data_IF_308329984518
#
_entry.id   IF_308329984518
#
_cell.length_a   1.000
_cell.length_b   1.000
_cell.length_c   1.000
_cell.angle_alpha   90.00
_cell.angle_beta   90.00
_cell.angle_gamma   90.00
#
_symmetry.space_group_name_H-M   'P 1'
#
loop_
_entity.id
_entity.type
_entity.pdbx_description
1 polymer ?
#
# COMPACT_ATOMS: atom_id res chain seq x y z
N UNK A 1 5.30 -21.57 -8.41
CA UNK A 1 5.92 -22.79 -8.51
C UNK A 1 7.71 -22.12 -8.68
N UNK A 2 7.91 -21.13 -9.53
CA UNK A 2 9.22 -20.47 -9.51
C UNK A 2 10.21 -19.92 -7.94
N UNK A 3 9.35 -19.52 -7.62
CA UNK A 3 9.94 -18.86 -6.07
C UNK A 3 9.97 -19.35 -5.31
N UNK A 4 9.11 -20.44 -5.10
CA UNK A 4 9.52 -21.71 -4.08
C UNK A 4 10.93 -22.69 -4.42
N UNK A 5 10.82 -22.80 -5.18
CA UNK A 5 12.70 -23.61 -5.81
C UNK A 5 13.37 -22.92 -5.85
N UNK A 6 13.53 -21.52 -5.26
CA UNK A 6 14.44 -20.80 -6.06
C UNK A 6 14.82 -19.69 -4.47
N UNK A 7 14.14 -19.99 -3.19
CA UNK A 7 13.97 -19.49 -2.01
C UNK A 7 13.86 -18.18 -2.23
N UNK A 8 12.90 -17.73 -3.08
CA UNK A 8 12.54 -16.65 -3.35
C UNK A 8 11.04 -16.24 -2.54
N UNK A 9 11.36 -15.05 -1.44
CA UNK A 9 10.05 -14.95 -0.84
C UNK A 9 8.76 -13.55 -1.81
N UNK A 10 7.72 -14.30 -1.95
CA UNK A 10 6.85 -13.16 -2.80
C UNK A 10 5.76 -12.12 -1.57
N UNK A 11 5.65 -11.53 -2.02
CA UNK A 11 4.30 -10.31 -1.76
C UNK A 11 2.99 -10.20 -2.79
N UNK A 12 1.77 -10.55 -2.14
CA UNK A 12 0.85 -10.85 -2.83
C UNK A 12 0.32 -9.56 -3.36
N UNK A 13 0.25 -8.73 -3.75
CA UNK A 13 -0.45 -7.81 -3.75
C UNK A 13 -2.29 -7.40 -5.12
N UNK A 14 -3.03 -7.50 -4.25
CA UNK A 14 -4.59 -6.97 -4.53
C UNK A 14 -4.26 -5.56 -5.37
N UNK A 15 -3.65 -5.22 -6.27
CA UNK A 15 -3.49 -4.02 -7.04
C UNK A 15 -4.94 -2.98 -7.31
N UNK A 16 -6.25 -4.02 -8.00
CA UNK A 16 -7.56 -3.45 -8.64
C UNK A 16 -8.71 -3.72 -7.23
N UNK A 17 -9.29 -2.74 -6.54
CA UNK A 17 -10.79 -3.38 -5.74
C UNK A 17 -11.95 -2.72 -6.33
N UNK A 18 -13.16 -3.72 -6.39
CA UNK A 18 -14.06 -3.15 -6.55
C UNK A 18 -14.73 -1.95 -6.46
N UNK A 19 -15.18 -0.97 -7.62
CA UNK A 19 -15.22 0.31 -7.10
C UNK A 19 -14.32 1.62 -7.40
N UNK A 20 -13.10 0.83 -7.28
CA UNK A 20 -11.99 1.67 -7.59
C UNK A 20 -11.78 2.38 -6.51
N UNK A 21 -10.09 2.20 -5.65
CA UNK A 21 -9.83 2.20 -4.78
C UNK A 21 -9.47 3.87 -4.35
N UNK A 22 -8.70 3.87 -6.01
CA UNK A 22 -8.08 5.78 -6.04
C UNK A 22 -8.65 6.30 -7.50
N UNK A 23 -9.03 5.80 -8.15
CA UNK A 23 -9.83 6.35 -9.53
C UNK A 23 -8.90 6.76 -10.34
N UNK A 24 -7.63 5.96 -10.66
CA UNK A 24 -6.34 6.02 -11.37
C UNK A 24 -6.11 4.87 -11.97
N UNK A 25 -5.69 4.43 -13.35
CA UNK A 25 -5.66 3.41 -13.89
C UNK A 25 -5.43 2.16 -13.51
N UNK A 26 -4.33 2.05 -12.58
CA UNK A 26 -4.07 1.25 -11.69
C UNK A 26 -5.25 0.26 -11.31
N UNK A 27 -6.09 1.24 -10.46
CA UNK A 27 -7.56 0.46 -9.94
C UNK A 27 -8.25 -0.71 -10.69
N UNK A 28 -7.94 -0.75 -11.83
CA UNK A 28 -8.71 -1.53 -12.79
C UNK A 28 -10.45 -0.78 -13.95
N UNK A 29 -10.35 0.42 -13.43
CA UNK A 29 -11.49 0.83 -14.15
C UNK A 29 -11.06 1.96 -15.61
N UNK A 30 -11.85 2.03 -15.97
CA UNK A 30 -11.92 2.91 -17.45
C UNK A 30 -12.80 4.19 -17.07
N UNK A 31 -11.72 5.07 -16.48
CA UNK A 31 -11.90 6.60 -16.47
C UNK A 31 -13.34 7.64 -17.11
N UNK A 32 -13.37 6.80 -18.66
CA UNK A 32 -14.21 7.17 -19.31
C UNK A 32 -16.04 7.21 -19.18
N UNK A 33 -16.07 5.33 -18.59
CA UNK A 33 -17.04 5.05 -18.17
C UNK A 33 -17.98 5.46 -16.89
N UNK A 34 -17.19 5.75 -15.33
CA UNK A 34 -17.91 5.46 -14.44
C UNK A 34 -17.72 7.12 -13.77
N UNK A 35 -16.99 8.16 -14.75
CA UNK A 35 -17.42 9.80 -13.85
C UNK A 35 -15.79 9.68 -13.25
N UNK A 36 -15.66 10.51 -12.18
CA UNK A 36 -14.32 10.64 -11.53
C UNK A 36 -14.43 10.41 -9.82
N UNK A 37 -15.04 8.76 -9.62
CA UNK A 37 -15.83 8.78 -8.45
C UNK A 37 -15.29 7.84 -8.24
N UNK A 38 -14.77 7.72 -6.67
CA UNK A 38 -14.04 6.85 -6.08
C UNK A 38 -15.20 5.60 -5.41
N UNK A 39 -15.55 4.69 -5.80
CA UNK A 39 -16.71 3.91 -5.03
C UNK A 39 -16.00 2.51 -4.58
N UNK A 40 -14.85 2.74 -4.32
CA UNK A 40 -14.69 1.44 -3.21
C UNK A 40 -15.30 1.15 -1.56
N UNK A 41 -14.78 2.99 -1.80
CA UNK A 41 -15.45 3.54 -0.14
C UNK A 41 -16.92 2.98 0.36
N UNK A 42 -17.69 2.45 -0.63
CA UNK A 42 -19.48 1.97 -0.68
C UNK A 42 -19.18 1.04 0.40
N UNK A 43 -20.77 0.56 1.24
CA UNK A 43 -21.06 -0.48 2.11
C UNK A 43 -20.86 -1.28 1.12
N UNK A 44 -21.26 -1.32 -0.09
CA UNK A 44 -21.25 -2.39 -1.50
C UNK A 44 -20.01 -3.32 -1.70
N UNK A 45 -19.29 -2.50 -1.71
CA UNK A 45 -18.02 -2.62 -2.60
C UNK A 45 -16.87 -2.97 -1.37
N UNK A 46 -16.77 -2.55 -0.70
CA UNK A 46 -16.29 -2.84 0.94
C UNK A 46 -16.82 -4.35 1.72
N UNK A 47 -18.11 -4.83 1.17
CA UNK A 47 -18.46 -6.27 1.09
C UNK A 47 -18.24 -7.07 0.31
N UNK A 48 -17.41 -6.60 -1.01
CA UNK A 48 -16.86 -7.64 -2.21
C UNK A 48 -15.48 -7.13 -1.90
N UNK A 49 -15.04 -6.49 -1.31
CA UNK A 49 -13.52 -6.35 -0.87
C UNK A 49 -13.02 -7.29 -0.18
N UNK A 50 -13.75 -7.65 1.37
CA UNK A 50 -13.90 -8.39 2.48
C UNK A 50 -13.97 -9.65 2.10
N UNK A 51 -14.74 -9.88 0.83
CA UNK A 51 -15.00 -11.57 0.08
C UNK A 51 -13.95 -11.67 -0.38
N UNK A 52 -13.35 -10.90 -1.49
CA UNK A 52 -12.41 -10.75 -2.19
C UNK A 52 -10.82 -11.16 -1.23
N UNK A 53 -10.42 -10.79 0.05
CA UNK A 53 -9.57 -11.21 0.46
C UNK A 53 -9.64 -12.45 0.97
N UNK A 54 -10.69 -12.81 1.59
CA UNK A 54 -10.95 -14.17 2.35
C UNK A 54 -10.92 -15.36 1.04
N UNK A 55 -11.40 -15.00 0.13
CA UNK A 55 -11.42 -16.20 -1.23
C UNK A 55 -9.89 -15.83 -1.43
N UNK A 56 -8.67 -15.17 -1.51
CA UNK A 56 -7.12 -14.89 -1.55
C UNK A 56 -6.77 -16.11 -0.72
N UNK A 57 -7.18 -15.94 1.00
CA UNK A 57 -6.25 -16.50 2.08
C UNK A 57 -7.05 -17.92 2.33
N UNK A 58 -8.13 -18.34 1.38
CA UNK A 58 -8.98 -19.85 1.28
C UNK A 58 -8.58 -20.57 0.14
N UNK A 59 -7.52 -19.82 -1.05
CA UNK A 59 -6.66 -20.25 -2.04
C UNK A 59 -5.19 -20.51 -1.54
N UNK A 60 -4.97 -19.60 -0.82
CA UNK A 60 -3.78 -19.89 -0.15
C UNK A 60 -3.18 -21.05 0.61
N UNK A 61 -4.62 -21.16 1.56
CA UNK A 61 -4.44 -22.15 2.59
C UNK A 61 -4.06 -23.49 2.06
N UNK A 62 -4.49 -23.65 0.81
CA UNK A 62 -4.54 -25.25 -0.59
C UNK A 62 -3.06 -24.83 -0.91
N UNK A 63 -2.51 -23.91 -1.19
CA UNK A 63 -1.43 -23.62 -1.95
C UNK A 63 -0.42 -23.91 -1.38
N UNK A 64 0.78 -24.80 -2.25
CA UNK A 64 2.09 -25.65 -1.61
C UNK A 64 2.99 -24.27 -1.15
N UNK A 65 2.91 -23.34 -1.79
CA UNK A 65 4.13 -22.55 -1.98
C UNK A 65 3.56 -21.13 -0.73
N UNK A 66 2.27 -21.50 -0.17
CA UNK A 66 2.14 -20.58 1.16
C UNK A 66 3.32 -19.93 1.45
N UNK A 67 4.15 -20.98 2.19
CA UNK A 67 5.19 -20.50 3.27
C UNK A 67 6.28 -20.00 2.50
N UNK A 68 6.53 -19.01 1.30
CA UNK A 68 7.33 -18.01 0.55
C UNK A 68 6.55 -16.90 0.44
N UNK A 69 5.41 -16.68 1.24
CA UNK A 69 4.45 -15.25 0.79
C UNK A 69 4.83 -14.81 2.39
N UNK A 70 5.31 -13.35 1.72
CA UNK A 70 6.01 -12.39 3.15
C UNK A 70 5.33 -11.82 3.46
N UNK A 71 3.89 -11.56 2.71
CA UNK A 71 3.22 -10.46 3.15
C UNK A 71 2.19 -10.49 1.99
N UNK A 72 1.05 -9.37 2.33
CA UNK A 72 0.03 -9.47 1.24
C UNK A 72 -0.55 -7.86 1.34
N UNK A 73 -0.83 -7.30 0.52
CA UNK A 73 -1.27 -6.08 0.07
C UNK A 73 -2.97 -6.32 -0.03
N UNK A 74 -3.59 -6.08 1.12
CA UNK A 74 -5.48 -5.89 0.89
C UNK A 74 -6.02 -5.33 0.00
N UNK A 75 -5.25 -4.03 -0.40
CA UNK A 75 -5.80 -3.25 -1.00
C UNK A 75 -4.54 -1.94 -1.49
N UNK A 76 -4.42 -1.97 -2.85
CA UNK A 76 -2.58 -0.54 -3.47
C UNK A 76 -3.76 0.28 -3.24
N UNK A 77 -3.19 1.11 -2.81
CA UNK A 77 -2.90 2.89 -3.27
C UNK A 77 -4.34 3.15 -2.82
N UNK A 78 -5.27 3.08 -1.94
CA UNK A 78 -6.25 3.48 -1.45
C UNK A 78 -6.60 5.32 -1.40
N UNK A 79 -7.11 5.99 -1.90
CA UNK A 79 -7.00 7.41 -1.61
C UNK A 79 -8.03 7.75 -0.45
N UNK A 80 -7.56 8.19 0.52
CA UNK A 80 -8.40 9.10 1.34
C UNK A 80 -8.88 10.36 1.14
N UNK A 81 -8.46 11.26 -0.03
CA UNK A 81 -8.93 12.51 -0.11
C UNK A 81 -9.15 13.63 0.87
N UNK A 82 -8.40 13.50 2.10
CA UNK A 82 -9.20 14.60 3.00
C UNK A 82 -10.42 14.07 3.53
N UNK A 83 -11.43 13.31 3.32
CA UNK A 83 -12.30 12.49 3.79
C UNK A 83 -12.15 11.64 4.67
N UNK A 84 -12.86 12.19 5.63
CA UNK A 84 -12.78 11.25 7.28
C UNK A 84 -13.52 10.07 7.39
N UNK A 85 -14.42 9.89 6.67
CA UNK A 85 -15.10 8.42 6.41
C UNK A 85 -14.51 7.54 5.64
N UNK A 86 -13.60 7.70 4.50
CA UNK A 86 -12.51 7.50 4.13
C UNK A 86 -11.51 6.84 4.40
N UNK A 87 -10.95 7.64 5.50
CA UNK A 87 -9.99 6.72 6.63
C UNK A 87 -10.39 6.20 7.32
N UNK A 88 -12.08 6.27 7.97
CA UNK A 88 -12.23 5.21 9.37
C UNK A 88 -12.80 4.32 8.30
N UNK A 89 -13.70 3.94 7.42
CA UNK A 89 -13.35 2.88 6.63
C UNK A 89 -12.02 2.21 6.03
N UNK A 90 -10.88 3.07 5.59
CA UNK A 90 -9.96 2.30 5.34
C UNK A 90 -9.43 1.36 6.56
N UNK A 91 -9.43 2.05 8.01
CA UNK A 91 -8.80 1.75 9.10
C UNK A 91 -9.35 -0.14 9.19
N UNK A 92 -10.41 0.58 9.50
CA UNK A 92 -11.44 -0.85 9.59
C UNK A 92 -11.30 -1.88 8.52
N UNK A 93 -10.81 -1.49 7.31
CA UNK A 93 -10.53 -2.61 6.05
C UNK A 93 -9.26 -3.27 6.69
N UNK A 94 -8.03 -2.57 7.37
CA UNK A 94 -7.08 -3.22 7.73
C UNK A 94 -6.92 -3.53 8.93
N UNK A 95 -7.55 -3.87 9.65
CA UNK A 95 -8.19 -3.95 11.03
C UNK A 95 -8.90 -5.50 10.78
N UNK A 96 -9.69 -5.44 9.95
CA UNK A 96 -10.38 -6.42 9.55
C UNK A 96 -9.21 -7.31 8.33
N UNK A 97 -8.63 -6.96 7.71
CA UNK A 97 -7.49 -7.70 6.92
C UNK A 97 -6.48 -8.60 7.87
N UNK A 98 -6.28 -7.45 9.11
CA UNK A 98 -4.75 -7.60 9.34
C UNK A 98 -5.30 -9.11 10.66
N UNK A 99 -6.72 -9.31 10.84
CA UNK A 99 -7.28 -10.47 11.50
C UNK A 99 -7.59 -12.05 10.79
N UNK A 100 -7.69 -11.30 9.36
CA UNK A 100 -7.79 -12.70 8.84
C UNK A 100 -6.79 -12.93 8.04
N UNK A 101 -5.70 -12.31 8.18
CA UNK A 101 -4.10 -13.01 7.83
C UNK A 101 -3.29 -13.60 9.32
N UNK A 102 -3.87 -13.50 10.59
CA UNK A 102 -3.02 -13.94 11.72
C UNK A 102 -2.90 -15.07 11.98
N UNK A 103 -3.83 -16.34 11.61
CA UNK A 103 -3.80 -17.28 11.31
C UNK A 103 -2.79 -17.54 10.06
N UNK A 104 -2.29 -17.32 9.62
CA UNK A 104 -1.36 -17.44 8.04
C UNK A 104 -0.10 -17.06 8.73
N UNK A 105 0.67 -16.24 9.97
CA UNK A 105 1.22 -15.48 10.25
C UNK A 105 2.01 -14.57 9.50
N UNK A 106 1.10 -13.99 8.31
CA UNK A 106 1.53 -13.62 7.70
C UNK A 106 0.96 -11.74 7.62
N UNK A 107 2.11 -11.10 7.24
CA UNK A 107 1.85 -9.02 7.66
C UNK A 107 0.70 -8.96 6.76
N UNK A 108 -0.02 -7.88 6.90
CA UNK A 108 -0.75 -6.85 6.35
C UNK A 108 0.28 -5.89 5.67
N UNK A 109 0.45 -5.54 4.55
CA UNK A 109 1.02 -4.89 3.98
C UNK A 109 0.33 -3.72 3.65
N UNK A 110 0.25 -2.53 3.80
CA UNK A 110 -0.53 -1.45 4.16
C UNK A 110 -0.41 -0.02 3.57
N UNK A 111 -0.42 0.38 2.57
CA UNK A 111 -0.17 2.05 2.03
C UNK A 111 -1.05 2.93 2.61
N UNK A 112 -0.43 4.47 2.76
CA UNK A 112 -0.59 5.35 3.81
C UNK A 112 -1.94 5.85 3.38
N UNK A 113 -2.40 5.38 2.15
CA UNK A 113 -3.71 6.41 1.56
C UNK A 113 -3.11 8.14 1.05
N UNK A 114 -2.08 8.21 0.61
CA UNK A 114 -1.83 9.85 0.11
C UNK A 114 -2.18 10.55 0.68
N UNK A 115 -1.84 10.60 2.64
CA UNK A 115 -2.62 11.21 3.37
C UNK A 115 -0.74 12.17 3.27
N UNK A 116 -0.78 13.87 3.27
CA UNK A 116 0.33 14.68 3.65
C UNK A 116 0.74 14.48 5.12
N UNK A 117 1.95 13.84 5.33
CA UNK A 117 3.27 13.49 6.46
C UNK A 117 2.29 12.15 6.80
N UNK A 118 2.34 11.24 5.53
CA UNK A 118 1.88 9.45 6.18
C UNK A 118 2.38 9.05 7.88
N UNK A 119 3.92 9.72 8.10
CA UNK A 119 4.68 8.98 8.78
C UNK A 119 3.97 9.72 10.49
N UNK A 120 3.78 10.82 10.47
CA UNK A 120 2.88 11.45 11.36
C UNK A 120 1.56 11.18 11.64
N UNK A 121 0.35 10.59 10.56
CA UNK A 121 -0.64 10.05 10.39
C UNK A 121 -0.89 8.80 11.41
N UNK A 122 -0.02 8.13 10.53
CA UNK A 122 -0.14 6.66 10.77
C UNK A 122 0.23 6.01 11.89
N UNK A 123 1.34 6.93 12.34
CA UNK A 123 1.89 6.71 13.93
C UNK A 123 1.41 6.21 15.06
N UNK A 124 -0.35 6.82 15.36
CA UNK A 124 -0.93 6.34 16.71
C UNK A 124 -1.55 5.01 16.09
N UNK A 125 -1.72 4.65 14.97
CA UNK A 125 -2.08 3.26 14.30
C UNK A 125 -1.11 2.25 14.42
N UNK A 126 -0.23 2.53 13.72
CA UNK A 126 1.18 1.74 13.75
C UNK A 126 1.71 1.30 15.19
N UNK A 127 1.66 2.27 15.85
CA UNK A 127 2.03 1.76 17.60
C UNK A 127 1.00 0.72 18.32
N UNK A 128 -0.32 0.54 17.95
CA UNK A 128 -1.18 -0.57 18.28
C UNK A 128 -1.18 -1.79 17.58
N UNK A 129 -0.61 -1.72 16.73
CA UNK A 129 -0.54 -3.23 15.78
C UNK A 129 1.01 -4.08 16.82
N UNK A 130 0.52 -5.37 16.64
CA UNK A 130 1.79 -6.47 17.30
C UNK A 130 2.48 -6.06 16.16
N UNK A 131 4.00 -6.49 16.56
CA UNK A 131 4.83 -7.25 15.54
C UNK A 131 4.64 -8.12 14.74
N UNK A 132 5.04 -8.07 13.63
CA UNK A 132 5.21 -9.12 12.54
C UNK A 132 3.43 -9.32 12.16
N UNK A 133 2.77 -8.32 12.08
CA UNK A 133 1.18 -8.08 11.83
C UNK A 133 0.92 -7.46 11.16
N UNK A 134 1.84 -6.08 10.72
CA UNK A 134 1.79 -4.96 10.22
C UNK A 134 3.09 -4.42 9.27
N UNK A 135 3.38 -4.00 8.11
CA UNK A 135 4.13 -3.49 7.18
C UNK A 135 3.31 -2.39 6.72
N UNK A 136 4.06 -0.91 7.31
CA UNK A 136 3.78 0.15 6.75
C UNK A 136 4.38 0.21 5.26
N UNK A 137 3.38 0.58 4.26
CA UNK A 137 3.96 0.65 2.58
C UNK A 137 3.45 1.90 2.30
N UNK A 138 5.56 2.35 1.52
CA UNK A 138 5.40 3.81 1.22
C UNK A 138 6.05 3.35 -0.33
N UNK A 139 4.79 4.38 -1.28
CA UNK A 139 5.44 4.13 -2.51
C UNK A 139 5.83 5.83 -2.90
N UNK A 140 7.62 5.74 -2.37
CA UNK A 140 7.96 7.37 -2.95
C UNK A 140 8.80 7.34 -4.77
N UNK A 141 7.80 8.36 -5.18
CA UNK A 141 8.75 8.67 -6.39
C UNK A 141 9.55 10.01 -6.46
N UNK A 142 10.68 10.14 -6.09
CA UNK A 142 11.71 11.39 -5.63
C UNK A 142 11.81 12.51 -6.37
N UNK A 143 11.62 11.80 -8.21
CA UNK A 143 11.73 12.64 -9.27
C UNK A 143 10.25 12.92 -9.92
N UNK A 144 8.90 12.38 -9.47
CA UNK A 144 8.15 12.54 -9.99
C UNK A 144 6.73 12.61 -9.31
N UNK A 145 5.77 13.55 -9.08
CA UNK A 145 5.01 13.72 -8.70
C UNK A 145 5.16 13.97 -7.16
N UNK A 146 6.21 15.15 -7.03
CA UNK A 146 6.62 15.71 -6.02
C UNK A 146 6.15 17.50 -5.97
N UNK A 147 5.37 18.29 -4.85
CA UNK A 147 5.15 19.43 -5.48
C UNK A 147 5.96 20.47 -3.88
N UNK A 148 7.05 21.31 -4.08
CA UNK A 148 7.45 21.74 -5.43
C UNK A 148 8.29 20.13 -6.34
N UNK A 149 8.91 20.23 -7.19
CA UNK A 149 9.51 19.51 -8.07
C UNK A 149 10.97 19.85 -7.12
N UNK A 150 12.28 18.62 -7.53
CA UNK A 150 13.07 18.78 -6.97
C UNK A 150 14.11 19.85 -7.79
N UNK A 151 14.57 20.91 -7.65
CA UNK A 151 15.65 21.51 -8.27
C UNK A 151 16.99 21.56 -9.09
N UNK A 152 17.61 20.46 -8.17
CA UNK A 152 18.67 20.01 -8.92
C UNK A 152 18.84 18.60 -8.34
N UNK A 153 20.35 17.93 -8.54
CA UNK A 153 20.57 16.73 -7.86
C UNK A 153 20.72 16.53 -6.47
N UNK A 154 21.67 17.80 -5.82
CA UNK A 154 21.49 17.57 -4.18
C UNK A 154 20.21 17.65 -3.50
N UNK A 155 19.32 18.97 -3.67
CA UNK A 155 17.72 18.39 -3.72
C UNK A 155 16.97 17.49 -3.43
N UNK A 156 17.06 16.41 -4.66
CA UNK A 156 16.81 15.01 -4.94
C UNK A 156 17.53 14.03 -4.14
N UNK A 157 18.54 13.83 -4.02
CA UNK A 157 19.40 13.36 -2.88
C UNK A 157 18.91 13.82 -1.49
N UNK A 158 18.85 15.02 -0.93
CA UNK A 158 18.10 15.27 0.36
C UNK A 158 16.91 14.66 0.41
N UNK A 159 16.28 14.60 -0.46
CA UNK A 159 14.72 14.50 -0.25
C UNK A 159 14.70 12.53 -0.28
N UNK A 160 15.19 12.06 -0.61
CA UNK A 160 15.90 10.70 -1.03
C UNK A 160 16.43 10.16 1.14
N UNK A 161 16.99 10.78 1.37
CA UNK A 161 17.71 10.89 2.28
C UNK A 161 16.54 10.99 4.00
N UNK A 162 15.94 11.90 3.81
CA UNK A 162 14.78 12.47 4.05
C UNK A 162 13.65 11.14 4.24
N UNK A 163 13.27 10.82 3.17
CA UNK A 163 12.72 9.45 3.16
C UNK A 163 12.85 8.79 4.22
N UNK A 164 13.79 7.81 4.14
CA UNK A 164 15.19 7.11 5.01
C UNK A 164 15.13 7.42 6.34
N UNK A 165 15.09 8.78 7.10
CA UNK A 165 15.43 9.23 8.01
C UNK A 165 13.52 9.17 8.95
N UNK A 166 13.07 9.18 8.10
CA UNK A 166 11.23 9.40 8.25
C UNK A 166 10.83 7.57 8.84
N UNK A 167 11.49 6.78 7.76
CA UNK A 167 11.21 5.62 8.14
C UNK A 167 12.09 4.52 9.05
N UNK A 168 13.35 4.58 9.41
CA UNK A 168 14.01 4.50 10.71
C UNK A 168 12.92 4.96 11.99
N UNK A 169 12.34 6.11 11.91
CA UNK A 169 11.97 6.70 12.95
C UNK A 169 10.24 6.11 13.08
N UNK A 170 10.09 5.13 12.25
CA UNK A 170 8.70 4.83 12.30
C UNK A 170 8.45 3.60 13.75
N UNK A 171 7.01 3.27 13.70
CA UNK A 171 7.10 2.40 15.33
C UNK A 171 7.01 1.01 14.53
N UNK A 172 6.72 1.10 12.76
CA UNK A 172 6.62 -0.77 12.51
C UNK A 172 7.57 -0.12 11.64
N UNK A 173 7.54 -1.60 10.81
CA UNK A 173 8.24 -2.18 9.53
C UNK A 173 7.94 -1.44 8.58
N UNK A 174 8.68 -0.99 7.90
CA UNK A 174 8.72 0.17 6.47
C UNK A 174 8.72 -0.37 5.52
N UNK A 175 7.89 -0.77 4.31
CA UNK A 175 8.69 -1.07 3.01
C UNK A 175 8.51 -0.09 1.95
N UNK A 176 9.31 0.01 1.36
CA UNK A 176 9.05 0.94 -0.10
C UNK A 176 8.36 -0.18 -0.84
N UNK A 177 7.48 -0.36 -1.63
CA UNK A 177 6.49 -1.51 -2.41
C UNK A 177 6.83 -0.99 -3.60
N UNK A 178 7.20 0.38 -3.79
CA UNK A 178 7.34 0.87 -5.20
C UNK A 178 8.11 2.38 -5.79
N UNK A 179 8.73 2.53 -6.11
CA UNK A 179 9.80 3.31 -6.27
C UNK A 179 10.17 3.64 -7.55
N UNK A 180 10.66 4.72 -8.44
CA UNK A 180 11.19 5.01 -9.37
C UNK A 180 12.59 5.89 -9.77
N UNK A 181 13.72 5.29 -10.11
CA UNK A 181 14.84 5.80 -10.21
C UNK A 181 14.91 6.89 -11.74
N UNK A 182 13.83 7.14 -11.93
CA UNK A 182 13.55 8.25 -12.94
C UNK A 182 13.75 9.44 -12.12
N UNK A 183 14.68 10.14 -12.97
CA UNK A 183 14.94 11.54 -12.32
C UNK A 183 13.80 13.00 -13.79
N UNK A 184 13.52 13.76 -13.04
CA UNK A 184 13.10 14.72 -13.86
C UNK A 184 13.88 16.14 -14.44
N UNK A 185 15.28 15.91 -13.40
CA UNK A 185 16.69 16.36 -13.97
C UNK A 185 17.15 16.27 -15.40
N UNK A 186 17.27 17.20 -16.22
CA UNK A 186 18.01 16.74 -17.32
C UNK A 186 19.48 16.29 -17.21
N UNK A 187 19.42 15.12 -17.46
CA UNK A 187 21.05 14.57 -17.97
C UNK A 187 22.37 15.01 -18.19
N UNK A 188 22.07 16.58 -17.61
CA UNK A 188 23.51 17.74 -18.08
C UNK A 188 23.66 18.26 -17.50
N UNK A 189 22.73 18.08 -15.90
CA UNK A 189 22.76 18.96 -14.49
C UNK A 189 24.00 17.79 -13.04
#
# INVERSE_FOLDING_TARGET
YGAWNRSIYVLIDLHGMPGSQNNDQSSGHNRTNLGNTIEWYSSKNQKYSRQTVKNLLSWLDSHPAKSVVAGVTTVNEPKINSNDDYDSILRDFYDFSIEQLKPFKIPLIAHHGFVGNPYKYWKSYAKKQKLGTFIFDDHPYPGWFQNPEPTDKDDMLSRICNFGNKMERFPAPVLMGEFSAISILNSTD
#
